data_IF_695244127766
#
_entry.id   IF_695244127766
#
_cell.length_a   1.000
_cell.length_b   1.000
_cell.length_c   1.000
_cell.angle_alpha   90.00
_cell.angle_beta   90.00
_cell.angle_gamma   90.00
#
_symmetry.space_group_name_H-M   'P 1'
#
loop_
_entity.id
_entity.type
_entity.pdbx_description
1 polymer ?
#
# COMPACT_ATOMS: atom_id res chain seq x y z
N UNK A 1 -58.83 -36.78 -16.83
CA UNK A 1 -58.21 -36.95 -16.30
C UNK A 1 -56.66 -36.34 -16.59
N UNK A 2 -56.36 -35.31 -15.82
CA UNK A 2 -54.79 -34.42 -16.27
C UNK A 2 -53.96 -35.30 -15.70
N UNK A 3 -52.73 -35.89 -16.57
CA UNK A 3 -51.48 -36.04 -16.30
C UNK A 3 -50.78 -34.97 -16.48
N UNK A 4 -50.20 -35.06 -14.71
CA UNK A 4 -49.29 -33.84 -14.35
C UNK A 4 -48.05 -33.76 -15.69
N UNK A 5 -47.50 -32.75 -16.21
CA UNK A 5 -46.85 -31.96 -16.93
C UNK A 5 -45.18 -32.81 -16.56
N UNK A 6 -45.14 -33.45 -15.26
CA UNK A 6 -43.73 -34.58 -15.24
C UNK A 6 -43.95 -35.63 -15.80
N UNK A 7 -45.04 -36.39 -16.55
CA UNK A 7 -44.79 -37.55 -16.64
C UNK A 7 -44.81 -37.51 -18.62
N UNK A 8 -45.14 -36.24 -19.14
CA UNK A 8 -44.36 -37.10 -20.38
C UNK A 8 -42.88 -36.82 -21.04
N UNK A 9 -42.38 -37.99 -21.74
CA UNK A 9 -41.51 -38.43 -21.79
C UNK A 9 -40.94 -37.77 -22.39
N UNK A 10 -41.27 -36.85 -23.17
CA UNK A 10 -40.78 -35.56 -24.12
C UNK A 10 -40.57 -34.39 -23.19
N UNK A 11 -41.09 -34.31 -21.90
CA UNK A 11 -40.51 -33.25 -20.80
C UNK A 11 -39.03 -33.58 -20.44
N UNK A 12 -39.28 -34.77 -20.07
CA UNK A 12 -38.08 -34.98 -19.40
C UNK A 12 -37.16 -35.44 -20.54
N UNK A 13 -37.13 -35.94 -21.61
CA UNK A 13 -36.33 -35.83 -22.76
C UNK A 13 -35.35 -34.22 -22.73
N UNK A 14 -36.36 -33.06 -22.67
CA UNK A 14 -35.78 -31.76 -23.18
C UNK A 14 -35.18 -31.67 -21.65
N UNK A 15 -35.68 -31.94 -20.33
CA UNK A 15 -34.63 -31.58 -19.23
C UNK A 15 -33.47 -32.05 -19.29
N UNK A 16 -33.30 -33.67 -19.78
CA UNK A 16 -31.54 -34.24 -19.48
C UNK A 16 -30.80 -33.59 -20.62
N UNK A 17 -31.81 -33.27 -21.54
CA UNK A 17 -30.85 -32.13 -23.17
C UNK A 17 -30.38 -31.25 -22.36
N UNK A 18 -30.93 -29.94 -21.40
CA UNK A 18 -30.82 -29.24 -21.15
C UNK A 18 -29.93 -29.21 -20.09
N UNK A 19 -29.53 -30.42 -19.14
CA UNK A 19 -28.96 -30.41 -18.20
C UNK A 19 -27.62 -30.77 -19.26
N UNK A 20 -27.38 -31.90 -19.84
CA UNK A 20 -26.51 -32.02 -20.96
C UNK A 20 -25.60 -30.83 -21.66
N UNK A 21 -26.21 -30.08 -21.94
CA UNK A 21 -25.81 -29.32 -22.46
C UNK A 21 -25.22 -27.83 -21.65
N UNK A 22 -26.07 -28.00 -20.76
CA UNK A 22 -25.37 -26.99 -19.45
C UNK A 22 -24.49 -27.85 -18.75
N UNK A 23 -24.18 -28.74 -18.60
CA UNK A 23 -22.69 -29.71 -18.27
C UNK A 23 -21.46 -29.21 -19.27
N UNK A 24 -21.91 -29.46 -20.48
CA UNK A 24 -21.19 -29.43 -21.37
C UNK A 24 -21.11 -27.46 -21.61
N UNK A 25 -21.86 -26.76 -21.37
CA UNK A 25 -21.42 -25.28 -21.41
C UNK A 25 -19.97 -24.92 -19.83
N UNK A 26 -20.80 -25.61 -19.07
CA UNK A 26 -19.86 -25.83 -17.96
C UNK A 26 -18.44 -26.01 -18.31
N UNK A 27 -18.22 -27.64 -18.69
CA UNK A 27 -17.04 -28.14 -19.17
C UNK A 27 -16.33 -27.27 -20.38
N UNK A 28 -16.78 -26.88 -21.23
CA UNK A 28 -16.38 -25.84 -22.50
C UNK A 28 -15.70 -24.48 -21.31
N UNK A 29 -16.72 -24.57 -21.04
CA UNK A 29 -16.41 -23.12 -20.08
C UNK A 29 -14.82 -22.63 -19.48
N UNK A 30 -14.95 -24.48 -18.44
CA UNK A 30 -13.75 -24.55 -17.72
C UNK A 30 -12.84 -25.00 -18.44
N UNK A 31 -12.74 -25.36 -19.47
CA UNK A 31 -11.31 -25.64 -20.28
C UNK A 31 -10.94 -24.20 -21.20
N UNK A 32 -11.58 -23.04 -21.04
CA UNK A 32 -10.82 -22.07 -21.63
C UNK A 32 -10.43 -20.79 -20.91
N UNK A 33 -11.03 -21.08 -19.51
CA UNK A 33 -10.83 -20.02 -18.63
C UNK A 33 -9.64 -20.58 -17.63
N UNK A 34 -9.38 -22.19 -17.18
CA UNK A 34 -8.37 -22.79 -16.53
C UNK A 34 -7.29 -23.34 -17.34
N UNK A 35 -6.54 -22.48 -18.65
CA UNK A 35 -5.55 -22.69 -19.38
C UNK A 35 -4.76 -21.73 -19.74
N UNK A 36 -5.11 -20.69 -19.49
CA UNK A 36 -4.33 -19.27 -19.82
C UNK A 36 -3.32 -18.43 -18.69
N UNK A 37 -3.59 -19.03 -17.03
CA UNK A 37 -3.20 -18.64 -15.80
C UNK A 37 -1.85 -19.69 -15.33
N UNK A 38 -1.27 -20.90 -16.06
CA UNK A 38 -0.60 -21.45 -15.31
C UNK A 38 0.88 -22.41 -16.47
N UNK A 39 1.30 -21.19 -17.03
CA UNK A 39 2.87 -21.61 -17.37
C UNK A 39 3.51 -20.19 -17.11
N UNK A 40 3.34 -19.71 -16.00
CA UNK A 40 4.68 -19.31 -15.33
C UNK A 40 5.07 -20.59 -14.66
N UNK A 41 6.63 -20.55 -15.23
CA UNK A 41 7.64 -22.05 -14.20
C UNK A 41 7.55 -21.20 -12.96
N UNK A 42 6.45 -21.46 -11.66
CA UNK A 42 6.64 -21.60 -10.36
C UNK A 42 8.26 -22.06 -10.33
N UNK A 43 9.61 -21.32 -10.29
CA UNK A 43 10.72 -21.33 -9.62
C UNK A 43 10.60 -21.49 -8.45
N UNK A 44 10.54 -22.90 -8.03
CA UNK A 44 10.52 -23.43 -6.25
C UNK A 44 10.79 -21.91 -5.23
N UNK A 45 10.12 -21.20 -4.98
CA UNK A 45 10.61 -20.41 -3.95
C UNK A 45 11.14 -20.87 -3.18
N UNK A 46 12.63 -20.71 -2.74
CA UNK A 46 13.14 -21.39 -1.56
C UNK A 46 12.85 -20.56 -0.28
N UNK A 47 11.96 -20.54 0.70
CA UNK A 47 11.93 -19.66 1.48
C UNK A 47 12.91 -19.98 2.76
N UNK A 48 13.33 -21.15 2.68
CA UNK A 48 14.85 -21.31 3.51
C UNK A 48 15.82 -20.29 3.73
N UNK A 49 15.93 -19.18 2.72
CA UNK A 49 17.07 -18.36 2.20
C UNK A 49 16.52 -17.09 2.42
N UNK A 50 16.99 -16.08 3.30
CA UNK A 50 16.84 -14.55 2.65
C UNK A 50 17.77 -14.43 2.27
N UNK A 51 17.76 -13.18 1.45
CA UNK A 51 18.86 -12.48 0.86
C UNK A 51 19.10 -11.00 1.26
N UNK A 52 20.25 -10.45 1.09
CA UNK A 52 20.57 -8.82 1.76
C UNK A 52 20.02 -8.28 0.73
N UNK A 53 19.10 -6.94 1.10
CA UNK A 53 18.40 -6.37 0.30
C UNK A 53 19.45 -5.40 -0.65
N UNK A 54 20.39 -5.72 -0.91
CA UNK A 54 21.74 -4.81 -2.12
C UNK A 54 22.02 -6.04 -3.03
N UNK A 55 21.71 -7.26 -2.93
CA UNK A 55 21.66 -8.45 -4.09
C UNK A 55 21.20 -7.64 -5.18
N UNK A 56 21.57 -8.37 -6.32
CA UNK A 56 21.68 -8.21 -7.91
C UNK A 56 21.95 -6.90 -8.25
N UNK A 57 21.65 -5.38 -7.01
CA UNK A 57 22.06 -4.37 -8.17
C UNK A 57 22.77 -3.61 -9.16
N UNK A 58 24.16 -4.49 -8.54
CA UNK A 58 24.94 -4.00 -9.41
C UNK A 58 25.00 -4.90 -10.72
N UNK A 59 24.18 -5.45 -11.20
CA UNK A 59 23.80 -5.97 -12.55
C UNK A 59 22.92 -5.03 -13.07
N UNK A 60 22.33 -3.51 -12.89
CA UNK A 60 22.34 -2.70 -13.03
C UNK A 60 23.68 -1.97 -13.90
N UNK A 61 23.55 -2.44 -15.05
CA UNK A 61 24.76 -1.31 -16.06
C UNK A 61 23.54 -0.63 -16.88
N UNK A 62 24.56 0.41 -17.22
CA UNK A 62 23.23 1.35 -17.85
C UNK A 62 23.45 1.31 -19.40
N UNK A 63 22.63 1.43 -20.03
CA UNK A 63 22.33 0.89 -21.44
C UNK A 63 23.39 1.46 -22.39
N UNK A 64 24.22 0.94 -22.90
CA UNK A 64 24.89 1.74 -24.08
C UNK A 64 24.02 2.71 -25.07
N UNK A 65 24.64 3.56 -25.05
CA UNK A 65 24.20 5.02 -25.40
C UNK A 65 24.16 4.36 -27.41
N UNK A 66 22.90 4.53 -27.68
CA UNK A 66 22.32 5.22 -28.77
C UNK A 66 22.05 3.17 -29.34
N UNK A 67 20.21 3.21 -28.69
CA UNK A 67 19.79 2.43 -29.24
C UNK A 67 17.93 3.10 -28.36
N UNK A 68 16.84 2.59 -29.10
CA UNK A 68 15.50 2.83 -28.57
C UNK A 68 15.60 2.08 -27.49
N UNK A 69 15.53 2.97 -26.44
CA UNK A 69 15.57 2.85 -24.83
C UNK A 69 14.25 1.30 -24.85
N UNK A 70 13.83 0.48 -24.77
CA UNK A 70 13.04 -0.32 -24.42
C UNK A 70 12.30 -0.28 -23.22
N UNK A 71 11.10 -0.50 -23.18
CA UNK A 71 10.26 -0.70 -21.79
C UNK A 71 10.92 -1.71 -21.19
N UNK A 72 11.07 -2.14 -19.79
CA UNK A 72 11.71 -3.16 -18.93
C UNK A 72 9.83 -4.12 -18.73
N UNK A 73 10.74 -4.98 -18.22
CA UNK A 73 10.13 -6.32 -18.11
C UNK A 73 8.77 -5.93 -16.75
N UNK A 74 7.47 -6.66 -17.34
CA UNK A 74 6.54 -6.33 -16.66
C UNK A 74 6.63 -6.88 -15.31
N UNK A 75 7.66 -7.79 -15.25
CA UNK A 75 8.35 -8.70 -13.89
C UNK A 75 9.87 -8.37 -13.89
N UNK A 76 10.32 -7.92 -12.99
CA UNK A 76 11.89 -7.48 -13.27
C UNK A 76 12.32 -8.88 -13.00
N UNK A 77 13.41 -9.29 -13.79
CA UNK A 77 14.20 -10.43 -13.50
C UNK A 77 15.34 -11.06 -12.42
N UNK A 78 15.52 -9.46 -11.75
CA UNK A 78 16.20 -9.85 -10.46
C UNK A 78 15.65 -9.53 -9.48
N UNK A 79 14.65 -9.82 -9.17
CA UNK A 79 13.72 -10.19 -7.98
C UNK A 79 13.91 -10.97 -7.07
N UNK A 80 14.46 -10.90 -6.14
CA UNK A 80 14.97 -12.63 -4.84
C UNK A 80 14.00 -13.19 -4.19
N UNK A 81 12.67 -12.63 -4.09
CA UNK A 81 11.54 -13.21 -2.71
C UNK A 81 12.36 -12.53 -1.57
N UNK A 82 12.76 -13.40 -1.16
CA UNK A 82 12.28 -13.38 0.55
C UNK A 82 14.53 -12.27 1.08
N UNK A 83 14.07 -11.02 1.91
CA UNK A 83 14.72 -10.33 2.07
C UNK A 83 15.47 -10.48 3.97
N UNK A 84 16.53 -10.49 3.86
CA UNK A 84 16.88 -10.42 5.31
C UNK A 84 16.97 -8.64 5.62
N UNK A 85 15.84 -8.73 6.93
CA UNK A 85 15.76 -7.13 7.85
C UNK A 85 16.34 -7.31 9.05
N UNK A 86 17.18 -6.76 9.27
CA UNK A 86 17.96 -6.40 10.53
C UNK A 86 17.97 -5.22 10.98
N UNK A 87 18.04 -4.79 12.40
CA UNK A 87 17.66 -3.33 12.95
C UNK A 87 18.63 -2.67 13.84
N UNK A 88 19.91 -3.39 13.39
CA UNK A 88 20.86 -3.68 14.72
C UNK A 88 22.11 -2.83 13.82
N UNK A 89 22.17 -2.48 13.12
CA UNK A 89 23.07 -1.24 12.53
C UNK A 89 22.59 -0.15 11.65
N UNK A 90 23.01 1.23 11.97
CA UNK A 90 22.27 2.15 11.69
C UNK A 90 23.19 3.05 10.60
N UNK A 91 22.71 2.83 9.28
CA UNK A 91 23.98 3.73 8.08
C UNK A 91 23.80 5.20 8.32
N UNK A 92 25.05 5.60 7.96
CA UNK A 92 25.00 6.94 7.48
C UNK A 92 23.84 7.58 6.25
N UNK A 93 23.42 8.68 6.62
CA UNK A 93 23.15 9.01 5.06
C UNK A 93 24.37 8.98 3.76
N UNK A 94 25.08 9.79 3.76
CA UNK A 94 26.41 9.73 2.87
C UNK A 94 26.61 7.74 2.57
N UNK A 95 26.99 6.81 3.47
CA UNK A 95 26.75 5.53 3.00
C UNK A 95 25.64 5.15 2.27
N UNK A 96 24.72 5.69 2.49
CA UNK A 96 23.34 5.20 2.03
C UNK A 96 23.48 5.65 0.81
N UNK A 97 23.70 6.77 0.16
CA UNK A 97 23.79 7.40 -0.70
C UNK A 97 24.78 7.15 -1.81
N UNK A 98 25.65 6.49 -1.22
CA UNK A 98 26.89 5.68 -2.03
C UNK A 98 26.30 3.93 -2.55
N UNK A 99 25.63 3.87 -1.99
CA UNK A 99 25.37 2.45 -2.24
C UNK A 99 23.82 2.26 -3.13
N UNK A 100 23.44 3.93 -3.33
CA UNK A 100 22.30 4.02 -4.59
C UNK A 100 22.27 5.02 -5.27
N UNK A 101 23.66 4.71 -5.97
CA UNK A 101 24.10 5.85 -7.15
C UNK A 101 23.33 6.54 -8.68
N UNK A 102 22.61 5.20 -8.43
CA UNK A 102 21.40 5.77 -9.56
C UNK A 102 19.99 6.59 -8.87
N UNK A 103 19.92 6.97 -7.44
CA UNK A 103 18.38 7.47 -6.93
C UNK A 103 19.22 9.05 -7.19
N UNK A 104 18.38 10.11 -7.55
CA UNK A 104 18.89 11.25 -7.91
C UNK A 104 17.90 12.21 -6.94
N UNK A 105 18.63 13.28 -6.95
CA UNK A 105 17.94 14.63 -6.02
C UNK A 105 16.41 14.69 -5.88
N UNK A 106 16.03 14.71 -4.56
CA UNK A 106 14.52 14.46 -4.79
C UNK A 106 14.17 12.68 -3.98
N UNK A 107 15.28 11.87 -3.55
CA UNK A 107 14.86 10.66 -3.62
C UNK A 107 14.41 9.86 -4.93
N UNK A 108 14.32 10.03 -6.20
CA UNK A 108 13.72 9.92 -7.16
C UNK A 108 14.94 8.99 -7.97
N UNK A 109 14.01 8.08 -8.87
CA UNK A 109 14.96 6.63 -9.37
C UNK A 109 14.11 6.62 -10.48
N UNK A 110 14.79 6.25 -12.05
CA UNK A 110 14.52 5.49 -12.79
C UNK A 110 15.27 4.63 -13.41
N UNK A 111 14.73 2.98 -13.91
CA UNK A 111 16.18 2.43 -14.67
C UNK A 111 16.81 2.79 -15.39
N UNK A 112 17.93 3.26 -15.39
CA UNK A 112 18.68 3.56 -16.17
C UNK A 112 18.98 2.79 -17.43
N UNK A 113 18.31 1.02 -17.85
CA UNK A 113 18.39 0.74 -18.66
C UNK A 113 17.44 0.41 -19.49
N UNK A 114 16.20 0.57 -19.02
CA UNK A 114 14.61 0.43 -19.85
C UNK A 114 13.77 1.88 -19.26
N UNK A 115 12.92 1.53 -19.74
CA UNK A 115 11.63 2.54 -19.55
C UNK A 115 10.64 1.96 -18.29
N UNK A 116 10.73 2.24 -17.29
CA UNK A 116 9.46 2.06 -16.20
C UNK A 116 8.17 1.49 -16.49
N UNK A 117 7.44 0.61 -16.94
CA UNK A 117 6.39 0.66 -16.76
C UNK A 117 5.53 1.59 -15.69
N UNK A 118 5.66 1.84 -14.80
CA UNK A 118 5.10 2.47 -13.52
C UNK A 118 5.89 3.70 -12.79
N UNK A 119 4.92 4.91 -12.80
CA UNK A 119 5.63 5.66 -11.72
C UNK A 119 4.79 5.59 -10.14
N UNK A 120 5.62 5.44 -9.53
CA UNK A 120 4.95 5.40 -8.11
C UNK A 120 5.69 6.68 -6.95
N UNK A 121 4.81 7.33 -6.51
CA UNK A 121 4.60 8.12 -5.37
C UNK A 121 4.68 7.53 -4.46
N UNK A 122 5.93 7.51 -3.86
CA UNK A 122 6.32 6.77 -2.39
C UNK A 122 5.85 8.05 -0.67
N UNK A 123 5.09 7.98 -0.68
CA UNK A 123 4.20 9.07 0.11
C UNK A 123 4.72 8.44 2.21
N UNK A 124 5.16 8.77 2.72
CA UNK A 124 5.50 8.53 4.18
C UNK A 124 5.24 9.66 5.10
N UNK A 125 4.62 9.87 6.13
CA UNK A 125 3.89 10.46 6.89
C UNK A 125 5.22 10.67 8.12
N UNK A 126 5.51 11.40 8.46
CA UNK A 126 6.72 11.79 9.90
C UNK A 126 6.44 12.39 11.06
N UNK A 127 6.72 12.63 12.09
CA UNK A 127 6.89 13.32 13.43
C UNK A 127 7.94 12.65 13.87
N UNK A 128 9.20 13.22 14.04
CA UNK A 128 10.73 12.95 15.28
C UNK A 128 11.39 11.61 14.75
N UNK A 129 11.26 11.27 13.40
CA UNK A 129 11.32 9.91 13.05
C UNK A 129 12.74 9.73 12.29
N UNK A 130 13.87 10.89 12.79
CA UNK A 130 14.73 10.73 12.19
C UNK A 130 15.69 9.54 12.36
N UNK A 131 15.74 8.93 13.52
CA UNK A 131 16.05 7.76 13.88
C UNK A 131 16.00 6.36 12.92
N UNK A 132 14.48 6.56 12.38
CA UNK A 132 14.23 5.43 11.59
C UNK A 132 14.46 5.67 10.15
N UNK A 133 14.43 7.29 9.93
CA UNK A 133 14.05 7.24 8.63
C UNK A 133 15.73 6.72 7.73
N UNK A 134 16.70 6.78 8.39
CA UNK A 134 18.23 6.01 7.75
C UNK A 134 17.78 4.83 7.54
N UNK A 135 17.38 4.21 8.83
CA UNK A 135 17.46 2.69 8.11
C UNK A 135 16.01 2.14 6.94
N UNK A 136 14.41 3.25 7.05
CA UNK A 136 13.67 3.30 5.83
C UNK A 136 14.35 3.52 4.50
N UNK A 137 15.23 4.47 4.28
CA UNK A 137 15.94 4.58 3.13
C UNK A 137 17.14 3.63 2.85
N UNK A 138 17.53 3.03 3.72
CA UNK A 138 19.07 1.70 3.51
C UNK A 138 17.93 0.63 3.05
N UNK A 139 16.15 0.13 3.32
CA UNK A 139 15.99 -0.86 2.84
C UNK A 139 15.36 -0.65 1.42
N UNK A 140 14.23 0.51 1.73
CA UNK A 140 13.51 1.16 0.51
C UNK A 140 13.80 1.19 -1.07
N UNK A 141 15.02 2.05 -1.19
CA UNK A 141 15.92 2.66 -1.97
C UNK A 141 15.87 1.25 -3.11
N UNK A 142 17.17 0.06 -2.76
CA UNK A 142 17.28 -1.14 -3.32
C UNK A 142 16.16 -1.73 -3.28
N UNK A 143 14.99 -1.74 -2.97
CA UNK A 143 14.03 -3.23 -2.85
C UNK A 143 13.13 -2.28 -3.92
N UNK A 144 13.03 -1.19 -4.25
CA UNK A 144 12.48 -0.14 -5.33
C UNK A 144 13.15 -0.34 -6.72
N UNK A 145 14.30 -0.01 -5.95
CA UNK A 145 15.01 -0.09 -7.73
C UNK A 145 15.44 -1.56 -8.36
N UNK A 146 15.10 -2.80 -7.56
CA UNK A 146 14.91 -4.13 -8.27
C UNK A 146 13.51 -4.07 -9.03
N UNK A 147 12.80 -3.61 -8.41
CA UNK A 147 11.48 -3.74 -9.33
C UNK A 147 11.15 -3.02 -10.24
N UNK A 148 12.34 -1.84 -10.87
CA UNK A 148 12.46 -1.37 -12.04
C UNK A 148 11.29 -0.27 -12.20
N UNK A 149 10.92 0.41 -11.18
CA UNK A 149 10.01 1.48 -10.54
C UNK A 149 10.91 2.72 -11.05
N UNK A 150 9.54 3.63 -11.93
CA UNK A 150 10.09 4.85 -11.59
C UNK A 150 9.17 5.69 -10.50
N UNK A 151 9.93 6.24 -9.50
CA UNK A 151 9.66 6.53 -8.10
C UNK A 151 10.45 7.62 -7.13
N UNK A 152 9.72 8.35 -6.84
CA UNK A 152 10.35 9.28 -5.82
C UNK A 152 9.93 9.13 -4.37
N UNK A 153 10.32 9.54 -3.57
CA UNK A 153 10.43 9.61 -2.03
C UNK A 153 9.77 10.70 -1.42
N UNK A 154 8.59 10.77 -1.02
CA UNK A 154 8.26 12.03 -0.11
C UNK A 154 7.63 12.03 1.51
N UNK A 155 8.82 12.51 1.84
CA UNK A 155 8.78 12.81 3.52
C UNK A 155 7.77 13.60 3.86
N UNK A 156 7.01 13.43 4.36
CA UNK A 156 5.99 14.58 5.25
C UNK A 156 5.77 14.62 6.29
N UNK A 157 6.84 15.78 6.61
CA UNK A 157 6.97 15.91 8.37
C UNK A 157 6.24 16.99 8.22
N UNK A 158 5.46 16.60 9.51
CA UNK A 158 4.56 17.40 10.74
C UNK A 158 5.35 18.33 11.70
N UNK A 159 5.55 19.44 11.28
CA UNK A 159 5.94 20.15 12.08
C UNK A 159 5.34 20.53 14.01
N UNK A 160 5.95 20.94 14.46
CA UNK A 160 5.64 21.62 16.23
C UNK A 160 5.31 20.64 16.82
N UNK A 161 4.52 20.38 18.07
CA UNK A 161 4.47 19.43 19.33
C UNK A 161 2.63 18.36 19.12
N UNK A 162 2.04 19.02 18.35
CA UNK A 162 0.70 19.07 18.67
C UNK A 162 0.35 17.49 18.22
N UNK A 163 -0.59 16.97 18.34
CA UNK A 163 -0.70 15.35 17.92
C UNK A 163 -0.23 14.88 17.11
N UNK A 164 0.20 13.83 16.39
CA UNK A 164 0.21 13.12 15.08
C UNK A 164 -1.03 12.68 14.63
N UNK A 165 -0.95 13.27 13.21
CA UNK A 165 -2.23 12.91 12.29
C UNK A 165 -1.86 12.44 11.09
N UNK A 166 -1.62 11.00 11.16
CA UNK A 166 -1.19 10.51 9.82
C UNK A 166 -1.82 10.67 8.45
N UNK A 167 -3.47 10.08 8.87
CA UNK A 167 -3.86 10.32 7.41
C UNK A 167 -4.08 11.82 6.98
N UNK A 168 -4.02 12.63 7.95
CA UNK A 168 -3.90 14.12 7.74
C UNK A 168 -2.34 14.80 6.65
N UNK A 169 -1.29 14.04 7.32
CA UNK A 169 -0.19 14.17 6.43
C UNK A 169 -0.15 13.21 4.84
N UNK A 170 -0.72 12.19 4.92
CA UNK A 170 -1.04 11.37 3.79
C UNK A 170 -1.42 11.68 2.57
N UNK A 171 -2.69 12.63 2.92
CA UNK A 171 -3.99 13.86 2.23
C UNK A 171 -2.64 14.97 1.76
N UNK A 172 -1.91 15.41 2.65
CA UNK A 172 -1.25 16.40 2.11
C UNK A 172 0.11 15.49 1.16
N UNK A 173 0.60 15.11 1.19
CA UNK A 173 1.85 14.40 0.98
C UNK A 173 1.17 13.62 -0.57
N UNK A 174 0.09 13.39 -1.28
CA UNK A 174 -0.65 13.31 -2.07
C UNK A 174 -0.86 14.48 -2.57
N UNK A 175 -1.69 15.38 -2.48
CA UNK A 175 -1.63 16.67 -3.01
C UNK A 175 0.13 17.60 -3.23
N UNK A 176 0.90 16.93 -2.55
CA UNK A 176 2.23 17.95 -3.18
C UNK A 176 3.29 16.98 -4.38
N UNK A 177 2.90 15.59 -3.67
CA UNK A 177 3.22 14.96 -5.10
C UNK A 177 2.59 15.06 -6.66
N UNK A 178 1.63 15.39 -6.21
CA UNK A 178 0.62 15.04 -7.57
C UNK A 178 1.11 16.33 -8.40
N UNK A 179 1.90 17.45 -7.87
CA UNK A 179 2.00 19.13 -8.27
C UNK A 179 3.50 18.32 -9.15
N UNK A 180 4.12 17.49 -8.93
CA UNK A 180 5.60 17.64 -8.99
C UNK A 180 5.46 16.52 -10.46
N UNK A 181 4.67 15.56 -10.45
CA UNK A 181 4.77 14.23 -11.94
C UNK A 181 3.14 13.67 -12.12
N UNK A 182 2.81 13.17 -13.08
CA UNK A 182 1.75 12.68 -13.49
C UNK A 182 1.78 11.02 -12.96
N UNK A 183 1.55 10.52 -11.49
CA UNK A 183 2.00 9.75 -10.88
C UNK A 183 0.85 8.71 -11.34
N UNK A 184 1.40 7.08 -11.73
CA UNK A 184 0.74 6.25 -11.78
C UNK A 184 -0.07 5.57 -10.47
N UNK A 185 0.72 5.65 -9.54
CA UNK A 185 0.55 5.22 -8.16
C UNK A 185 0.60 5.67 -7.15
N UNK A 186 -0.08 5.89 -5.95
CA UNK A 186 0.32 6.43 -4.81
C UNK A 186 0.52 5.25 -4.01
N UNK A 187 1.63 5.30 -3.18
CA UNK A 187 2.08 4.42 -2.49
C UNK A 187 2.38 5.20 -1.08
N UNK A 188 1.11 4.68 -0.30
CA UNK A 188 0.83 5.35 1.06
C UNK A 188 1.63 4.58 2.53
N UNK A 189 3.15 4.93 2.95
CA UNK A 189 3.32 3.82 3.53
C UNK A 189 3.85 4.20 4.97
N UNK A 190 4.09 3.54 5.81
CA UNK A 190 4.15 3.67 7.68
C UNK A 190 5.59 4.16 7.65
N UNK A 191 6.68 5.27 8.80
CA UNK A 191 7.92 4.57 8.19
C UNK A 191 8.57 3.68 8.90
N UNK A 192 7.62 2.79 9.81
CA UNK A 192 8.38 1.94 10.35
C UNK A 192 8.24 0.23 10.18
N UNK A 193 7.40 0.19 8.42
CA UNK A 193 7.11 -0.60 8.54
C UNK A 193 8.25 -0.92 7.53
N UNK A 194 8.67 -2.54 6.99
CA UNK A 194 9.99 -2.41 5.95
C UNK A 194 9.29 -4.01 5.36
N UNK A 195 9.61 -3.88 3.82
CA UNK A 195 8.91 -5.18 2.91
C UNK A 195 10.01 -6.48 3.10
N UNK A 196 9.76 -7.84 3.62
CA UNK A 196 10.69 -8.29 3.72
C UNK A 196 10.63 -8.79 2.45
N UNK A 197 9.50 -9.30 1.52
CA UNK A 197 10.01 -9.44 0.58
C UNK A 197 9.08 -9.13 -1.32
N UNK A 198 10.38 -9.27 -1.90
CA UNK A 198 10.52 -8.03 -3.01
C UNK A 198 9.55 -8.60 -4.44
N UNK A 199 8.98 -9.51 -4.14
CA UNK A 199 7.93 -10.10 -5.27
C UNK A 199 6.29 -8.78 -4.96
N UNK A 200 6.56 -8.57 -3.41
CA UNK A 200 5.52 -7.32 -2.89
C UNK A 200 5.53 -6.01 -4.01
N UNK A 201 5.34 -6.18 -5.05
CA UNK A 201 5.70 -4.81 -6.15
C UNK A 201 4.73 -3.90 -5.63
N UNK A 202 5.39 -2.49 -4.99
CA UNK A 202 5.40 -0.77 -5.25
C UNK A 202 4.20 -0.59 -6.58
N UNK A 203 3.13 -1.34 -7.07
CA UNK A 203 2.27 -0.36 -8.08
C UNK A 203 0.80 -0.91 -7.68
N UNK A 204 -0.13 -0.36 -8.31
CA UNK A 204 -1.38 0.12 -8.03
C UNK A 204 -2.27 -1.06 -8.48
N UNK A 205 -3.15 -1.54 -7.97
CA UNK A 205 -3.95 -2.34 -9.14
C UNK A 205 -4.74 -1.29 -9.96
N UNK A 206 -5.11 -1.93 -11.13
CA UNK A 206 -5.72 -1.34 -12.00
C UNK A 206 -7.58 -0.94 -11.60
N UNK A 207 -8.42 -1.90 -11.06
CA UNK A 207 -9.84 -1.84 -10.29
C UNK A 207 -10.19 -1.28 -8.93
N UNK A 208 -8.64 -1.68 -8.30
CA UNK A 208 -9.13 -1.81 -6.56
C UNK A 208 -7.84 -0.97 -5.98
N UNK A 209 -7.99 -0.70 -4.60
CA UNK A 209 -7.07 -0.20 -3.72
C UNK A 209 -6.70 -1.67 -3.20
N UNK A 210 -5.48 -1.53 -2.92
CA UNK A 210 -4.29 -2.57 -2.50
C UNK A 210 -3.81 -2.49 -1.03
N UNK A 211 -3.95 -3.40 -0.57
CA UNK A 211 -3.40 -3.62 1.05
C UNK A 211 -2.11 -4.26 0.98
N UNK A 212 -1.00 -3.39 1.33
CA UNK A 212 0.54 -4.19 0.87
C UNK A 212 0.77 -4.95 2.13
N UNK A 213 0.50 -4.66 3.01
CA UNK A 213 1.44 -5.09 4.81
C UNK A 213 0.11 -5.75 5.06
N UNK A 214 0.25 -7.00 4.79
CA UNK A 214 -1.11 -7.71 5.14
C UNK A 214 -0.36 -9.07 6.36
N UNK A 215 0.64 -9.73 6.31
CA UNK A 215 1.65 -10.02 7.59
C UNK A 215 2.84 -9.26 7.85
N UNK A 216 2.23 -8.41 9.44
CA UNK A 216 3.61 -7.62 9.93
C UNK A 216 4.09 -8.61 11.36
N UNK A 217 5.40 -8.91 11.56
CA UNK A 217 6.22 -9.60 12.26
C UNK A 217 5.72 -9.64 13.69
N UNK A 218 5.29 -8.28 14.07
CA UNK A 218 4.73 -7.76 15.60
C UNK A 218 3.33 -8.23 15.53
N UNK A 219 2.44 -8.48 14.60
CA UNK A 219 1.64 -9.32 14.82
C UNK A 219 1.63 -10.75 14.57
N UNK A 220 2.54 -11.17 14.92
CA UNK A 220 2.99 -12.86 14.32
C UNK A 220 2.81 -13.07 13.38
N UNK A 221 3.01 -12.20 11.82
CA UNK A 221 2.50 -12.19 10.36
C UNK A 221 0.94 -13.11 10.42
N UNK A 222 0.10 -12.39 11.31
CA UNK A 222 -1.03 -12.47 11.53
C UNK A 222 -2.11 -11.27 11.14
N UNK A 223 -3.15 -11.35 10.02
CA UNK A 223 -3.52 -9.77 9.55
C UNK A 223 -5.20 -9.84 10.99
N UNK A 224 -4.96 -8.82 11.84
CA UNK A 224 -6.33 -8.78 12.63
C UNK A 224 -7.79 -8.80 12.08
N UNK A 225 -8.07 -8.59 11.24
CA UNK A 225 -9.60 -8.53 10.51
C UNK A 225 -9.16 -8.47 8.91
N UNK A 226 -10.28 -8.99 8.30
CA UNK A 226 -10.13 -8.76 6.84
C UNK A 226 -10.53 -7.53 5.86
N UNK A 227 -10.90 -6.23 6.84
CA UNK A 227 -11.23 -4.79 6.11
C UNK A 227 -9.93 -4.11 6.56
N UNK A 228 -8.93 -4.58 7.62
CA UNK A 228 -7.75 -3.62 7.35
C UNK A 228 -7.15 -3.23 6.26
N UNK A 229 -7.42 -1.84 6.69
CA UNK A 229 -6.38 -0.98 5.41
C UNK A 229 -5.64 -0.31 5.96
N UNK A 230 -4.41 -0.67 6.95
CA UNK A 230 -3.47 0.68 7.26
C UNK A 230 -2.56 -0.03 7.43
N UNK A 231 -1.06 0.48 7.83
CA UNK A 231 0.61 0.40 7.48
C UNK A 231 1.27 0.40 5.82
N UNK A 232 0.95 0.03 5.07
CA UNK A 232 1.73 0.07 3.21
C UNK A 232 0.38 -0.36 3.12
N UNK A 233 -0.36 0.63 1.55
CA UNK A 233 -0.97 0.33 0.82
C UNK A 233 -1.28 1.41 -0.61
N UNK A 234 -1.79 0.83 -1.71
CA UNK A 234 -1.39 1.53 -2.71
C UNK A 234 -2.55 2.10 -3.30
N UNK A 235 -2.93 3.13 -3.83
CA UNK A 235 -4.14 3.68 -4.90
C UNK A 235 -4.10 4.57 -5.80
N UNK A 236 -4.10 4.39 -7.02
CA UNK A 236 -4.27 4.88 -7.99
C UNK A 236 -4.44 6.34 -7.84
N UNK A 237 -4.58 7.57 -8.74
CA UNK A 237 -4.85 8.98 -8.45
C UNK A 237 -6.66 8.81 -8.58
N UNK A 238 -7.09 8.45 -9.27
CA UNK A 238 -8.27 7.90 -9.14
C UNK A 238 -9.51 7.22 -8.13
N UNK A 239 -8.76 6.21 -7.49
CA UNK A 239 -8.78 5.57 -6.45
C UNK A 239 -8.98 6.75 -5.06
N UNK A 240 -8.39 7.53 -5.18
CA UNK A 240 -7.81 8.34 -3.92
C UNK A 240 -9.03 8.97 -4.12
N UNK A 241 -8.75 10.14 -5.17
CA UNK A 241 -10.31 10.83 -5.35
C UNK A 241 -11.41 10.47 -5.52
N UNK A 242 -11.54 9.20 -5.36
CA UNK A 242 -13.08 8.80 -5.91
C UNK A 242 -13.80 8.59 -4.31
N UNK A 243 -12.54 8.38 -3.07
CA UNK A 243 -13.21 8.24 -1.56
C UNK A 243 -12.54 9.52 -1.20
N UNK A 244 -12.67 10.66 -1.56
CA UNK A 244 -12.23 11.96 -1.28
C UNK A 244 -10.84 11.79 -0.26
N UNK A 245 -10.67 11.23 -0.69
CA UNK A 245 -8.97 10.40 -0.15
C UNK A 245 -8.85 10.23 1.31
N UNK A 246 -8.44 10.56 2.83
CA UNK A 246 -8.51 9.78 4.10
C UNK A 246 -8.99 11.19 4.96
N UNK A 247 -9.62 10.70 6.06
CA UNK A 247 -9.88 11.81 7.09
C UNK A 247 -9.13 12.69 7.48
N UNK A 248 -9.43 13.94 7.65
CA UNK A 248 -8.59 14.55 8.29
C UNK A 248 -8.77 14.78 10.14
N UNK A 249 -9.85 14.22 10.48
CA UNK A 249 -10.15 14.70 12.17
C UNK A 249 -9.24 13.60 12.84
N UNK A 250 -8.45 12.51 12.47
CA UNK A 250 -7.87 11.55 13.10
C UNK A 250 -6.25 12.17 13.79
N UNK A 251 -6.52 12.45 15.31
CA UNK A 251 -5.40 13.19 15.84
C UNK A 251 -5.10 11.56 17.27
N UNK A 252 -4.10 11.33 17.01
CA UNK A 252 -3.40 9.77 17.42
C UNK A 252 -4.25 8.85 17.42
N UNK A 253 -5.29 8.23 16.87
CA UNK A 253 -6.16 7.26 16.93
C UNK A 253 -5.96 6.22 16.23
N UNK A 254 -6.44 5.40 16.34
CA UNK A 254 -5.58 3.68 15.94
C UNK A 254 -7.28 3.26 15.08
N UNK A 255 -8.32 4.02 14.78
CA UNK A 255 -9.21 3.93 13.59
C UNK A 255 -9.63 4.71 12.62
N UNK A 256 -8.67 5.35 12.30
CA UNK A 256 -8.41 6.03 10.92
C UNK A 256 -8.68 5.02 9.63
N UNK A 257 -7.62 3.87 9.50
CA UNK A 257 -7.32 3.08 8.61
C UNK A 257 -8.65 2.26 8.55
N UNK A 258 -9.59 2.20 9.60
CA UNK A 258 -10.88 1.82 9.48
C UNK A 258 -12.25 2.48 8.70
N UNK A 259 -11.95 3.82 8.88
CA UNK A 259 -12.48 4.97 8.23
C UNK A 259 -11.82 4.83 6.79
N UNK A 260 -10.96 4.59 5.99
CA UNK A 260 -10.56 4.43 5.17
C UNK A 260 -10.93 3.48 4.27
N UNK A 261 -11.19 2.25 4.84
CA UNK A 261 -11.47 0.87 4.53
C UNK A 261 -13.30 1.11 4.32
N UNK A 262 -13.88 2.14 5.16
CA UNK A 262 -15.32 2.16 5.14
C UNK A 262 -15.33 2.97 3.70
N UNK A 263 -14.40 3.77 3.65
CA UNK A 263 -14.80 4.99 2.15
C UNK A 263 -14.47 4.07 1.06
N UNK A 264 -13.78 3.33 1.00
CA UNK A 264 -13.30 2.17 -0.19
C UNK A 264 -14.74 1.45 -0.34
N UNK A 265 -15.16 0.67 0.66
CA UNK A 265 -16.98 0.34 0.51
C UNK A 265 -17.99 0.91 -0.16
N UNK A 266 -17.94 2.24 0.48
CA UNK A 266 -19.35 3.24 0.40
C UNK A 266 -18.77 3.71 -1.36
N UNK A 267 -17.40 3.63 -1.92
CA UNK A 267 -17.32 4.11 -3.63
C UNK A 267 -17.25 3.04 -3.86
N UNK A 268 -18.14 1.71 -3.61
CA UNK A 268 -18.28 0.27 -4.61
C UNK A 268 -16.89 -0.30 -4.80
N UNK A 269 -16.12 0.10 -3.85
CA UNK A 269 -14.74 -0.34 -4.30
C UNK A 269 -14.28 -1.62 -3.46
N UNK A 270 -13.67 -2.80 -3.89
CA UNK A 270 -12.83 -3.75 -2.74
C UNK A 270 -11.51 -3.36 -2.50
N UNK A 271 -11.37 -3.89 -1.18
CA UNK A 271 -9.73 -4.02 -0.92
C UNK A 271 -8.99 -5.51 -1.79
N UNK A 272 -8.05 -5.21 -2.42
CA UNK A 272 -7.06 -6.03 -2.86
C UNK A 272 -5.91 -6.35 -1.84
N UNK A 273 -6.20 -7.47 -1.16
CA UNK A 273 -4.92 -7.64 -0.48
C UNK A 273 -3.73 -8.65 -0.85
N UNK A 274 -2.50 -8.60 -1.11
CA UNK A 274 -1.35 -9.73 -1.15
C UNK A 274 -1.22 -10.55 -0.42
N UNK A 275 -0.98 -11.97 -1.02
CA UNK A 275 -0.85 -13.17 -0.39
C UNK A 275 0.01 -12.81 0.79
N UNK A 276 -0.28 -13.53 1.69
CA UNK A 276 0.09 -13.24 3.14
C UNK A 276 2.10 -13.53 2.99
N UNK A 277 2.24 -14.50 2.26
CA UNK A 277 3.80 -14.98 2.30
C UNK A 277 4.63 -13.94 1.07
N UNK A 278 4.01 -12.99 0.58
CA UNK A 278 4.37 -12.07 -0.20
C UNK A 278 4.47 -10.46 0.63
N UNK A 279 3.21 -10.15 1.12
CA UNK A 279 2.94 -9.34 1.98
C UNK A 279 3.40 -9.16 3.41
N UNK A 280 4.65 -9.60 3.80
CA UNK A 280 5.52 -9.68 4.92
C UNK A 280 6.61 -8.47 5.47
N UNK A 281 5.89 -8.06 6.03
CA UNK A 281 6.80 -6.86 6.71
C UNK A 281 6.93 -7.09 7.94
N UNK A 282 8.39 -6.21 8.45
CA UNK A 282 8.61 -5.88 9.89
C UNK A 282 8.99 -4.54 9.71
N UNK A 283 8.58 -4.71 11.26
CA UNK A 283 8.39 -3.43 11.97
C UNK A 283 9.29 -2.86 12.39
N UNK A 284 10.12 -1.64 12.66
CA UNK A 284 10.82 -1.21 13.28
C UNK A 284 10.60 -0.64 14.70
N UNK A 285 10.83 -1.24 15.66
CA UNK A 285 11.08 -1.01 17.08
C UNK A 285 11.68 -1.74 18.49
N UNK A 286 12.66 -1.66 19.37
CA UNK A 286 12.97 -2.08 20.42
C UNK A 286 11.67 -1.67 21.78
N UNK A 287 11.28 -2.63 21.95
CA UNK A 287 10.76 -2.84 23.51
C UNK A 287 9.05 -2.52 23.52
N UNK A 288 8.50 -2.43 22.41
CA UNK A 288 7.07 -2.73 22.30
C UNK A 288 7.01 -4.16 22.38
N UNK A 289 5.96 -4.26 23.52
CA UNK A 289 5.32 -5.48 23.62
C UNK A 289 4.39 -5.80 22.09
N UNK A 290 4.06 -6.90 21.46
CA UNK A 290 3.02 -7.18 20.75
C UNK A 290 1.51 -7.24 21.24
N UNK A 291 1.39 -7.27 22.62
CA UNK A 291 0.14 -6.86 23.31
C UNK A 291 -1.09 -6.28 23.16
N UNK A 292 -0.20 -4.79 22.75
CA UNK A 292 -1.37 -4.39 22.42
C UNK A 292 -2.36 -3.85 21.04
N UNK A 293 -1.14 -4.50 20.18
CA UNK A 293 -1.80 -4.78 18.36
C UNK A 293 -2.27 -5.81 18.59
N UNK A 294 -2.34 -7.11 18.86
CA UNK A 294 -2.81 -8.62 19.02
C UNK A 294 -4.31 -8.11 19.40
N UNK A 295 -5.10 -7.19 19.98
CA UNK A 295 -6.40 -6.79 20.22
C UNK A 295 -6.86 -6.24 19.67
N UNK A 296 -6.54 -5.64 18.39
CA UNK A 296 -7.29 -4.75 17.44
C UNK A 296 -8.42 -5.73 16.55
N UNK A 297 -9.53 -4.89 17.33
CA UNK A 297 -10.65 -4.87 16.63
C UNK A 297 -11.42 -3.81 16.06
N UNK A 298 -12.19 -4.42 15.13
CA UNK A 298 -12.65 -3.66 14.51
C UNK A 298 -13.28 -2.41 15.50
N UNK A 299 -13.52 -1.10 15.13
CA UNK A 299 -14.35 -0.28 16.33
C UNK A 299 -15.95 -1.18 16.28
N UNK A 300 -16.78 -0.46 17.12
CA UNK A 300 -18.04 -0.91 17.12
C UNK A 300 -18.80 -0.01 16.66
N UNK A 301 -18.98 1.16 16.57
CA UNK A 301 -19.23 2.44 15.57
C UNK A 301 -18.29 3.50 14.59
N UNK A 302 -18.39 3.47 13.65
CA UNK A 302 -18.09 4.08 12.47
C UNK A 302 -18.71 5.20 11.70
N UNK A 303 -18.85 6.86 12.04
CA UNK A 303 -19.33 7.61 11.68
C UNK A 303 -19.08 8.01 9.85
N UNK A 304 -18.14 6.93 9.36
CA UNK A 304 -17.61 7.24 7.99
C UNK A 304 -18.74 7.85 7.00
N UNK A 305 -19.61 7.24 7.08
CA UNK A 305 -20.88 7.36 5.87
C UNK A 305 -21.35 8.74 6.06
N UNK A 306 -21.58 9.39 7.38
CA UNK A 306 -21.86 10.98 7.67
C UNK A 306 -20.49 11.91 7.34
N UNK A 307 -19.55 11.63 7.45
CA UNK A 307 -18.66 12.46 7.60
C UNK A 307 -17.81 12.53 6.24
N UNK A 308 -17.41 11.60 5.60
CA UNK A 308 -17.10 11.14 4.10
C UNK A 308 -16.53 12.18 3.62
N UNK A 309 -18.41 12.83 3.12
CA UNK A 309 -17.96 13.53 2.07
C UNK A 309 -17.51 15.53 2.29
N UNK A 310 -17.47 15.42 3.34
CA UNK A 310 -17.35 16.66 3.95
C UNK A 310 -15.85 16.78 5.08
N UNK A 311 -14.85 15.57 5.20
CA UNK A 311 -14.04 15.25 5.69
C UNK A 311 -12.79 14.62 4.79
N UNK A 312 -11.96 15.46 4.01
CA UNK A 312 -11.02 14.60 3.44
C UNK A 312 -10.26 15.76 2.47
N UNK A 313 -9.96 15.24 1.21
CA UNK A 313 -9.12 16.10 0.49
C UNK A 313 -9.60 17.74 0.46
N UNK A 314 -10.89 17.38 0.26
CA UNK A 314 -12.04 18.72 0.06
C UNK A 314 -11.56 19.80 0.93
N UNK A 315 -11.43 19.34 2.13
CA UNK A 315 -11.68 20.26 3.67
C UNK A 315 -9.95 20.03 3.92
N UNK A 316 -8.80 19.41 3.19
CA UNK A 316 -7.62 19.61 3.40
C UNK A 316 -7.09 21.29 3.86
N UNK A 317 -6.74 21.39 4.77
CA UNK A 317 -6.13 22.63 5.58
C UNK A 317 -4.88 22.76 5.71
N UNK A 318 -3.67 23.25 5.45
CA UNK A 318 -2.49 22.94 5.77
C UNK A 318 -1.28 24.41 5.51
N UNK A 319 -0.47 24.60 6.20
CA UNK A 319 0.51 25.62 5.85
C UNK A 319 1.86 24.71 5.23
N UNK A 320 2.51 25.23 4.02
CA UNK A 320 3.52 24.73 3.50
C UNK A 320 4.46 25.25 4.43
N UNK A 321 6.01 25.19 5.18
CA UNK A 321 6.56 25.49 5.98
C UNK A 321 7.96 25.76 4.94
N UNK A 322 8.14 24.55 4.70
CA UNK A 322 9.61 23.98 3.37
C UNK A 322 9.17 22.80 2.42
N UNK A 323 10.10 22.96 1.74
CA UNK A 323 9.85 21.67 0.29
C UNK A 323 11.22 21.64 -0.10
N UNK A 324 11.81 20.83 0.43
CA UNK A 324 13.32 20.44 -0.18
C UNK A 324 13.53 19.42 -0.63
N UNK A 325 14.40 18.97 -2.07
CA UNK A 325 14.60 18.06 -2.46
C UNK A 325 15.89 18.03 -2.19
N UNK A 326 16.01 16.73 -1.40
CA UNK A 326 17.69 16.13 -0.56
C UNK A 326 17.59 14.80 -1.42
N UNK A 327 18.91 14.11 -1.43
CA UNK A 327 19.77 13.18 -1.97
C UNK A 327 18.38 11.94 -2.22
N UNK A 328 18.01 11.71 -1.10
CA UNK A 328 17.39 10.34 -0.75
C UNK A 328 16.03 10.79 -0.77
N UNK A 329 15.61 11.98 -0.68
CA UNK A 329 13.84 11.85 -0.39
C UNK A 329 13.73 13.47 -0.81
N UNK A 330 12.47 13.39 -1.20
CA UNK A 330 11.98 15.06 -1.02
C UNK A 330 11.30 15.42 0.41
N UNK A 331 12.14 16.66 1.10
CA UNK A 331 11.55 16.51 2.25
C UNK A 331 10.38 17.95 2.51
N UNK A 332 9.58 17.58 2.92
CA UNK A 332 7.77 18.73 2.87
C UNK A 332 7.82 18.69 4.60
N UNK A 333 7.84 19.99 4.90
CA UNK A 333 7.66 20.27 6.43
C UNK A 333 6.54 20.96 6.15
N UNK A 334 5.40 20.73 7.04
CA UNK A 334 4.29 21.28 7.11
C UNK A 334 3.83 21.18 8.16
N UNK A 335 2.61 22.30 8.71
CA UNK A 335 2.05 22.60 9.83
C UNK A 335 0.68 22.35 9.39
N UNK A 336 -0.18 21.47 9.84
CA UNK A 336 -1.28 21.01 9.63
C UNK A 336 -2.45 21.27 10.83
N UNK A 337 -1.90 22.36 11.67
CA UNK A 337 -2.96 23.25 12.66
C UNK A 337 -2.84 22.43 13.77
N UNK A 338 -3.67 22.59 14.85
CA UNK A 338 -3.85 21.53 15.81
C UNK A 338 -5.77 21.29 16.00
N UNK A 339 -5.63 20.26 16.94
CA UNK A 339 -6.67 19.54 17.41
C UNK A 339 -7.74 20.61 17.59
N UNK A 340 -9.17 20.12 16.83
CA UNK A 340 -10.38 21.00 17.19
C UNK A 340 -10.50 21.05 18.58
N UNK A 341 -10.68 21.88 19.34
CA UNK A 341 -10.78 21.83 21.14
C UNK A 341 -12.37 21.02 21.04
N UNK A 342 -11.79 19.55 21.58
CA UNK A 342 -13.35 18.77 21.60
C UNK A 342 -14.31 19.88 22.91
N UNK A 343 -15.84 19.95 22.64
CA UNK A 343 -16.46 20.65 23.48
C UNK A 343 -16.75 19.98 24.82
N UNK A 344 -16.45 21.00 26.06
CA UNK A 344 -16.16 20.51 27.68
C UNK A 344 -17.39 19.20 27.54
N UNK A 345 -17.23 17.81 28.09
CA UNK A 345 -17.92 16.67 28.26
C UNK A 345 -19.72 17.39 28.62
N UNK A 346 -20.64 17.31 28.41
CA UNK A 346 -21.79 17.94 28.67
C UNK A 346 -22.26 17.52 30.35
N UNK A 347 -22.41 18.00 31.15
CA UNK A 347 -22.89 17.55 32.73
C UNK A 347 -23.68 17.47 32.32
N UNK A 348 -23.86 15.94 32.46
CA UNK A 348 -25.20 14.98 32.95
C UNK A 348 -25.99 15.56 34.09
N UNK A 349 -26.91 16.08 33.54
CA UNK A 349 -27.87 16.78 34.88
C UNK A 349 -28.17 15.27 35.64
N UNK A 350 -27.30 15.45 36.90
CA UNK A 350 -27.20 14.34 38.12
C UNK A 350 -29.22 14.70 38.12
N UNK A 351 -30.45 13.98 37.51
CA UNK A 351 -31.45 13.70 38.05
C UNK A 351 -31.53 13.01 39.52
N UNK A 352 -31.57 14.20 40.43
CA UNK A 352 -31.75 13.49 42.01
C UNK A 352 -33.46 13.47 41.69
N UNK A 353 -34.04 11.92 41.86
CA UNK A 353 -35.09 11.33 42.76
C UNK A 353 -34.85 10.79 43.59
#
# INVERSE_FOLDING_TARGET
>A
MNFSRAENSCFLLLLVIFQVIFVLILYRGSSSVLFQGHLQIHKSLDYSKSEDVYINLSLFTPAPHKTTIQTCTPQSNILVGLLSITFDTLHSERTIIHKNPYVHLGGCYSPPHCLAHYKTAVIVPCKNCEKQLHQFLYYLHPFLQRQQLSYCIYLIHQAGTGPFNRAKLLNVGVHEAMKDNDWDCLLLHNMDLIPENDYNLYVCDKYYPKHLSTAIDKLYYRMPYSSVFGGVTALTPDHYMKINGFPNTYWERLDEDDDIAERIHIAGMKIIQVPLHVGRYKMMGYGQTASPLLNLKRPAELHTSQTWKDDGTNSLVFKLLEKKKKHLYTHIMVDIGATPALPPPSRRKRNNT
#
